data_IF_501500888406
#
_entry.id   IF_501500888406
#
_cell.length_a   1.000
_cell.length_b   1.000
_cell.length_c   1.000
_cell.angle_alpha   90.00
_cell.angle_beta   90.00
_cell.angle_gamma   90.00
#
_symmetry.space_group_name_H-M   'P 1'
#
loop_
_entity.id
_entity.type
_entity.pdbx_description
1 polymer ?
#
# COMPACT_ATOMS: atom_id res chain seq x y z
N UNK A 1 20.56 -24.96 -0.39
CA UNK A 1 20.82 -24.22 0.02
C UNK A 1 19.88 -23.91 1.12
N UNK A 2 19.96 -24.28 2.78
CA UNK A 2 18.64 -24.08 3.50
C UNK A 2 18.61 -22.70 3.85
N UNK A 3 17.45 -22.41 4.03
CA UNK A 3 16.77 -20.84 4.36
C UNK A 3 18.07 -20.21 5.19
N UNK A 4 18.12 -20.52 6.65
CA UNK A 4 18.77 -20.44 7.99
C UNK A 4 20.33 -20.11 7.00
N UNK A 5 21.08 -20.40 6.23
CA UNK A 5 22.24 -20.59 5.87
C UNK A 5 21.79 -19.41 4.86
N UNK A 6 20.97 -19.24 3.76
CA UNK A 6 20.63 -17.56 3.16
C UNK A 6 20.66 -16.49 4.30
N UNK A 7 19.45 -16.71 5.34
CA UNK A 7 19.47 -15.60 6.07
C UNK A 7 20.78 -15.11 6.98
N UNK A 8 21.86 -15.73 7.09
CA UNK A 8 23.05 -16.07 8.04
C UNK A 8 24.14 -15.70 7.03
N UNK A 9 23.82 -15.31 5.55
CA UNK A 9 24.89 -15.07 4.80
C UNK A 9 24.54 -13.57 4.17
N UNK A 10 23.22 -13.44 4.08
CA UNK A 10 23.04 -11.59 4.44
C UNK A 10 22.94 -10.91 5.11
N UNK A 11 22.63 -11.77 6.38
CA UNK A 11 22.98 -10.71 7.60
C UNK A 11 24.40 -10.94 7.82
N UNK A 12 25.64 -11.37 7.37
CA UNK A 12 26.68 -11.07 7.50
C UNK A 12 27.38 -10.36 6.49
N UNK A 13 26.74 -10.31 5.15
CA UNK A 13 26.82 -9.39 4.41
C UNK A 13 26.82 -8.04 4.79
N UNK A 14 25.19 -8.00 5.14
CA UNK A 14 25.26 -6.65 5.98
C UNK A 14 26.02 -5.92 6.80
N UNK A 15 26.65 -7.20 7.85
CA UNK A 15 26.92 -6.43 8.90
C UNK A 15 28.71 -6.03 7.83
N UNK A 16 29.11 -7.14 7.38
CA UNK A 16 30.73 -6.33 6.53
C UNK A 16 30.34 -5.00 5.73
N UNK A 17 28.88 -4.64 4.89
CA UNK A 17 28.62 -3.48 4.75
C UNK A 17 28.26 -2.19 5.45
N UNK A 18 28.65 -2.26 7.01
CA UNK A 18 28.15 -1.59 8.07
C UNK A 18 29.72 -0.98 8.74
N UNK A 19 30.81 -2.01 8.15
CA UNK A 19 32.21 -1.67 8.54
C UNK A 19 32.88 -0.58 7.71
N UNK A 20 32.54 -0.35 6.27
CA UNK A 20 33.04 0.70 5.48
C UNK A 20 32.86 2.14 6.56
N UNK A 21 33.88 2.56 6.76
CA UNK A 21 34.04 3.53 6.94
C UNK A 21 34.35 4.42 6.12
N UNK A 22 34.08 4.48 4.67
CA UNK A 22 33.57 5.79 3.66
C UNK A 22 33.91 6.90 4.73
N UNK A 23 35.29 7.52 4.44
CA UNK A 23 35.34 9.13 4.95
C UNK A 23 35.17 9.80 3.94
N UNK A 24 34.44 10.07 3.86
CA UNK A 24 33.64 10.67 2.45
C UNK A 24 33.67 11.99 3.08
N UNK A 25 35.00 13.30 2.63
CA UNK A 25 34.75 14.67 2.91
C UNK A 25 34.03 15.21 1.52
N UNK A 26 33.06 14.08 1.46
CA UNK A 26 32.26 14.22 0.42
C UNK A 26 31.34 15.76 1.06
N UNK A 27 31.24 16.98 0.46
CA UNK A 27 30.30 18.26 0.61
C UNK A 27 28.82 17.39 0.80
N UNK A 28 28.45 18.17 1.91
CA UNK A 28 27.14 17.93 2.31
C UNK A 28 26.13 18.43 1.33
N UNK A 29 25.09 18.05 0.33
CA UNK A 29 24.18 18.65 -0.78
C UNK A 29 22.91 19.59 0.65
N UNK A 30 23.09 20.57 0.50
CA UNK A 30 21.68 20.95 0.67
C UNK A 30 21.95 21.26 2.37
N UNK A 31 22.84 22.11 3.26
CA UNK A 31 23.32 21.49 4.42
C UNK A 31 22.13 21.98 5.59
N UNK A 32 21.68 23.51 4.66
CA UNK A 32 20.37 23.75 6.03
C UNK A 32 18.92 22.64 5.78
N UNK A 33 19.18 21.85 5.22
CA UNK A 33 17.65 21.25 4.79
C UNK A 33 17.17 20.35 6.13
N UNK A 34 17.93 20.00 7.18
CA UNK A 34 17.47 18.75 8.52
C UNK A 34 17.31 20.00 9.87
N UNK A 35 17.79 21.31 9.41
CA UNK A 35 17.59 22.98 10.12
C UNK A 35 16.15 23.13 10.13
N UNK A 36 15.56 23.04 8.88
CA UNK A 36 13.84 23.62 8.50
C UNK A 36 12.94 22.66 9.40
N UNK A 37 12.44 23.51 10.01
CA UNK A 37 11.30 22.91 10.70
C UNK A 37 9.82 22.01 9.52
N UNK A 38 9.65 22.67 8.59
CA UNK A 38 8.71 22.31 7.49
C UNK A 38 9.17 22.20 6.06
N UNK A 39 9.23 21.19 5.39
CA UNK A 39 9.43 20.79 3.79
C UNK A 39 8.20 20.21 3.40
N UNK A 40 8.10 20.66 2.30
CA UNK A 40 7.10 20.16 0.79
C UNK A 40 7.59 19.58 -0.53
N UNK A 41 6.26 19.05 -0.88
CA UNK A 41 7.09 18.01 -2.34
C UNK A 41 5.95 17.26 -2.76
N UNK A 42 6.37 16.40 -3.41
CA UNK A 42 5.13 15.50 -4.04
C UNK A 42 5.74 13.81 -4.40
N UNK A 43 4.67 12.66 -4.14
CA UNK A 43 5.12 11.84 -4.92
C UNK A 43 4.47 11.11 -5.86
N UNK A 44 5.40 10.00 -6.28
CA UNK A 44 4.85 9.65 -7.59
C UNK A 44 5.27 7.82 -7.17
N UNK A 45 4.01 7.49 -7.09
CA UNK A 45 4.20 5.94 -6.72
C UNK A 45 3.60 4.76 -7.74
N UNK A 46 4.00 3.91 -7.45
CA UNK A 46 3.26 2.63 -8.44
C UNK A 46 2.52 1.77 -6.96
N UNK A 47 1.11 0.80 -7.00
CA UNK A 47 0.79 0.18 -5.91
C UNK A 47 0.50 -1.14 -6.79
N UNK A 48 0.21 -2.12 -6.01
CA UNK A 48 -0.15 -3.24 -5.94
C UNK A 48 -1.35 -3.49 -5.19
N UNK A 49 -2.79 -3.38 -5.44
CA UNK A 49 -3.73 -3.73 -4.43
C UNK A 49 -4.68 -5.06 -4.44
N UNK A 50 -5.20 -5.13 -3.67
CA UNK A 50 -5.52 -6.59 -3.23
C UNK A 50 -6.44 -6.57 -2.19
N UNK A 51 -7.40 -7.35 -1.95
CA UNK A 51 -8.33 -8.01 -0.61
C UNK A 51 -7.60 -9.31 0.17
N UNK A 52 -7.80 -8.97 1.47
CA UNK A 52 -7.85 -9.96 2.46
C UNK A 52 -9.16 -10.59 2.37
N UNK A 53 -9.78 -11.51 2.40
CA UNK A 53 -10.59 -12.54 2.48
C UNK A 53 -10.92 -13.43 3.56
N UNK A 54 -12.10 -13.38 4.45
CA UNK A 54 -11.87 -14.31 5.81
C UNK A 54 -13.67 -14.85 5.09
N UNK A 55 -13.38 -15.87 4.86
CA UNK A 55 -14.64 -16.95 4.98
C UNK A 55 -15.40 -17.30 5.89
N UNK A 56 -16.85 -17.33 5.97
CA UNK A 56 -17.45 -17.79 6.81
C UNK A 56 -17.82 -19.47 6.91
N UNK A 57 -17.38 -19.42 8.44
CA UNK A 57 -17.11 -21.08 9.10
C UNK A 57 -18.27 -21.92 8.55
N UNK A 58 -19.70 -21.65 8.52
CA UNK A 58 -20.76 -22.41 8.00
C UNK A 58 -20.94 -22.36 6.30
N UNK A 59 -19.77 -21.95 5.61
CA UNK A 59 -20.40 -22.18 4.09
C UNK A 59 -19.05 -23.22 3.43
N UNK A 60 -20.42 -24.26 3.69
CA UNK A 60 -19.91 -25.30 2.74
C UNK A 60 -19.72 -24.90 0.86
N UNK A 61 -18.54 -24.61 0.48
CA UNK A 61 -18.87 -24.28 -1.38
C UNK A 61 -19.47 -25.62 -1.54
N UNK A 62 -20.70 -24.92 -2.51
CA UNK A 62 -21.39 -25.24 -3.01
C UNK A 62 -21.06 -26.07 -4.25
N UNK A 63 -21.91 -27.21 -4.95
CA UNK A 63 -20.88 -28.15 -5.71
C UNK A 63 -20.80 -27.20 -7.34
N UNK A 64 -21.66 -25.96 -7.07
CA UNK A 64 -20.70 -25.20 -8.30
C UNK A 64 -19.81 -24.06 -7.92
N UNK A 65 -19.41 -23.47 -7.05
CA UNK A 65 -18.61 -22.92 -6.52
C UNK A 65 -17.12 -23.29 -5.86
N UNK A 66 -15.99 -24.03 -6.56
CA UNK A 66 -14.93 -24.74 -6.01
C UNK A 66 -13.92 -23.33 -4.95
N UNK A 67 -13.98 -21.95 -5.48
CA UNK A 67 -12.76 -21.22 -4.57
C UNK A 67 -13.33 -19.43 -5.07
N UNK A 68 -12.92 -18.71 -4.18
CA UNK A 68 -12.37 -17.42 -4.61
C UNK A 68 -10.90 -17.12 -4.38
N UNK A 69 -10.55 -16.51 -5.59
CA UNK A 69 -8.93 -16.41 -4.74
C UNK A 69 -8.78 -14.22 -5.14
N UNK A 70 -7.64 -13.96 -4.38
CA UNK A 70 -7.82 -12.61 -4.71
C UNK A 70 -6.58 -12.48 -5.61
N UNK A 71 -6.40 -11.14 -7.01
CA UNK A 71 -6.02 -11.45 -8.10
C UNK A 71 -5.37 -10.19 -7.78
N UNK A 72 -4.27 -9.60 -7.06
CA UNK A 72 -3.84 -8.36 -7.11
C UNK A 72 -3.62 -7.49 -8.30
N UNK A 73 -3.70 -6.45 -8.25
CA UNK A 73 -3.93 -5.59 -9.58
C UNK A 73 -3.07 -4.11 -9.30
N UNK A 74 -2.43 -3.60 -10.47
CA UNK A 74 -1.34 -2.50 -10.22
C UNK A 74 -2.27 -1.41 -10.44
N UNK A 75 -1.80 -0.44 -9.89
CA UNK A 75 -2.10 1.04 -10.36
C UNK A 75 -1.06 1.94 -9.61
N UNK A 76 -1.53 3.08 -10.16
CA UNK A 76 -0.66 4.62 -9.65
C UNK A 76 -1.40 5.15 -8.30
N UNK A 77 -0.24 6.21 -7.86
CA UNK A 77 -0.74 7.08 -6.78
C UNK A 77 0.40 8.41 -7.44
N UNK A 78 -0.81 9.41 -7.23
CA UNK A 78 -0.37 10.84 -6.94
C UNK A 78 -0.57 11.93 -5.71
N UNK A 79 0.51 12.09 -4.94
CA UNK A 79 0.43 12.73 -3.80
C UNK A 79 1.35 13.87 -3.47
N UNK A 80 0.75 14.89 -2.69
CA UNK A 80 1.01 16.16 -2.37
C UNK A 80 2.09 15.81 -0.79
N UNK A 81 3.23 16.22 -0.70
CA UNK A 81 3.63 15.69 0.87
C UNK A 81 3.95 17.40 1.89
N UNK A 82 3.60 17.01 2.61
CA UNK A 82 3.69 18.50 3.50
C UNK A 82 4.62 17.69 4.57
N UNK A 83 5.70 17.48 5.43
CA UNK A 83 6.42 16.77 6.32
C UNK A 83 7.22 18.14 7.75
N UNK A 84 6.57 18.14 8.44
CA UNK A 84 7.07 18.92 9.76
C UNK A 84 7.89 17.80 10.30
N UNK A 85 9.07 18.31 10.76
CA UNK A 85 10.42 18.13 11.54
C UNK A 85 10.39 18.89 12.91
N UNK A 86 9.14 18.32 13.98
CA UNK A 86 9.80 18.76 15.72
C UNK A 86 10.77 18.20 16.29
N UNK A 87 11.54 17.51 16.26
CA UNK A 87 12.93 17.14 16.51
C UNK A 87 13.82 16.41 15.31
N UNK A 88 15.21 16.41 15.51
CA UNK A 88 16.14 16.02 14.62
C UNK A 88 15.33 14.61 14.40
N UNK A 89 15.72 14.03 13.22
CA UNK A 89 15.00 12.54 12.80
C UNK A 89 14.27 11.97 13.05
N UNK A 90 12.80 12.67 13.29
CA UNK A 90 11.87 12.76 13.77
C UNK A 90 11.12 13.60 12.93
N UNK A 91 10.27 12.94 11.38
CA UNK A 91 9.50 13.60 10.84
C UNK A 91 7.84 13.65 11.04
N UNK A 92 6.74 14.26 10.89
CA UNK A 92 5.32 13.82 10.69
C UNK A 92 5.25 14.68 9.58
N UNK A 93 4.41 13.26 8.67
CA UNK A 93 4.44 13.62 7.38
C UNK A 93 2.73 13.40 6.97
N UNK A 94 2.37 14.37 6.29
CA UNK A 94 0.71 14.33 5.34
C UNK A 94 1.19 14.58 4.42
N UNK A 95 0.19 13.26 3.51
CA UNK A 95 0.65 13.14 2.50
C UNK A 95 -1.02 12.80 1.51
N UNK A 96 -1.45 13.51 1.47
CA UNK A 96 -3.10 13.68 0.46
C UNK A 96 -2.63 13.75 -0.92
N UNK A 97 -3.34 12.73 -1.63
CA UNK A 97 -3.50 12.69 -2.89
C UNK A 97 -4.58 11.79 -3.46
N UNK A 98 -4.26 11.12 -4.76
CA UNK A 98 -5.18 10.13 -5.26
C UNK A 98 -4.18 9.17 -5.63
N UNK A 99 -5.36 8.01 -5.10
CA UNK A 99 -4.87 6.36 -5.78
C UNK A 99 -5.59 5.88 -6.64
N UNK A 100 -5.42 5.62 -8.30
CA UNK A 100 -6.06 4.71 -8.61
C UNK A 100 -5.43 3.32 -8.76
N UNK A 101 -6.90 2.50 -8.04
CA UNK A 101 -6.39 1.14 -7.60
C UNK A 101 -7.36 0.65 -8.38
N UNK A 102 -7.02 -0.91 -8.81
CA UNK A 102 -7.65 -1.79 -9.07
C UNK A 102 -7.65 -3.16 -7.97
N UNK A 103 -8.24 -3.94 -8.05
CA UNK A 103 -8.92 -5.08 -7.36
C UNK A 103 -9.33 -6.00 -8.31
N UNK A 104 -9.20 -7.20 -8.39
CA UNK A 104 -9.73 -8.75 -8.51
C UNK A 104 -9.89 -9.97 -7.69
N UNK A 105 -11.14 -10.16 -8.12
CA UNK A 105 -11.22 -11.23 -7.43
C UNK A 105 -11.68 -12.17 -8.14
N UNK A 106 -11.15 -13.68 -8.53
CA UNK A 106 -11.26 -14.60 -8.95
C UNK A 106 -12.28 -15.68 -8.58
N UNK A 107 -13.28 -15.84 -9.28
CA UNK A 107 -14.60 -16.89 -8.92
C UNK A 107 -14.57 -18.31 -9.36
N UNK A 108 -14.14 -19.21 -9.02
CA UNK A 108 -13.73 -20.48 -9.95
C UNK A 108 -15.32 -21.45 -9.32
N UNK A 109 -16.17 -21.66 -10.75
CA UNK A 109 -17.02 -22.54 -10.59
C UNK A 109 -16.84 -23.95 -11.33
N UNK A 110 -17.61 -25.00 -10.80
CA UNK A 110 -17.56 -26.03 -11.30
C UNK A 110 -19.29 -26.02 -12.40
N UNK A 111 -18.85 -25.94 -13.61
CA UNK A 111 -20.71 -25.80 -14.62
C UNK A 111 -21.01 -27.07 -15.10
N UNK A 112 -22.05 -27.12 -15.98
CA UNK A 112 -22.84 -28.97 -16.25
C UNK A 112 -21.37 -29.10 -16.82
N UNK A 113 -21.48 -30.79 -16.85
CA UNK A 113 -20.49 -31.64 -17.25
C UNK A 113 -18.80 -31.38 -17.31
N UNK A 114 -19.02 -30.78 -16.12
CA UNK A 114 -17.33 -31.50 -14.78
C UNK A 114 -16.40 -30.22 -15.26
N UNK A 115 -16.34 -29.22 -16.26
CA UNK A 115 -16.13 -27.73 -16.40
C UNK A 115 -15.90 -27.06 -15.62
N UNK A 116 -14.88 -25.96 -15.43
CA UNK A 116 -14.55 -25.47 -14.40
C UNK A 116 -14.26 -24.26 -15.16
N UNK A 117 -15.29 -23.19 -14.70
CA UNK A 117 -15.06 -21.98 -15.16
C UNK A 117 -14.68 -20.67 -14.18
N UNK A 118 -14.05 -19.45 -14.75
CA UNK A 118 -13.35 -19.00 -13.86
C UNK A 118 -13.71 -17.37 -14.40
N UNK A 119 -14.37 -16.74 -13.47
CA UNK A 119 -14.72 -15.33 -13.72
C UNK A 119 -14.18 -14.30 -12.90
N UNK A 120 -13.40 -13.32 -13.25
CA UNK A 120 -12.76 -12.59 -13.24
C UNK A 120 -13.51 -11.06 -12.57
N UNK A 121 -13.64 -10.52 -11.65
CA UNK A 121 -14.29 -9.44 -11.43
C UNK A 121 -13.47 -8.53 -10.90
N UNK A 122 -13.49 -7.42 -11.46
CA UNK A 122 -12.26 -6.28 -11.02
C UNK A 122 -13.47 -5.09 -10.48
N UNK A 123 -12.82 -4.32 -9.56
CA UNK A 123 -13.26 -2.90 -9.09
C UNK A 123 -12.38 -2.41 -9.08
N UNK A 124 -12.81 -1.55 -9.90
CA UNK A 124 -11.81 -0.36 -10.34
C UNK A 124 -12.09 0.97 -9.42
N UNK A 125 -11.43 1.68 -8.69
CA UNK A 125 -11.11 2.52 -7.72
C UNK A 125 -10.48 4.03 -7.74
N UNK A 126 -11.29 5.07 -7.85
CA UNK A 126 -10.21 6.23 -7.43
C UNK A 126 -10.31 6.90 -6.25
N UNK A 127 -9.22 6.62 -4.99
CA UNK A 127 -9.25 7.05 -3.83
C UNK A 127 -8.69 8.19 -3.65
N UNK A 128 -9.49 9.07 -2.76
CA UNK A 128 -8.40 10.36 -2.14
C UNK A 128 -8.21 9.79 -1.03
N UNK A 129 -7.45 10.19 -0.57
CA UNK A 129 -5.94 9.55 0.79
C UNK A 129 -5.80 10.49 1.06
N UNK A 130 -5.75 10.60 2.52
CA UNK A 130 -5.10 11.29 3.38
C UNK A 130 -4.03 10.39 4.34
N UNK A 131 -3.10 10.41 4.24
CA UNK A 131 -2.26 9.65 5.13
C UNK A 131 -1.23 10.15 6.01
N UNK A 132 -1.02 10.17 7.50
CA UNK A 132 -0.44 10.63 8.47
C UNK A 132 0.54 9.90 8.95
N UNK A 133 1.71 10.20 8.46
CA UNK A 133 2.68 9.20 9.08
C UNK A 133 3.96 9.63 9.70
N UNK A 134 4.73 9.16 10.71
CA UNK A 134 5.68 8.96 11.87
C UNK A 134 6.95 8.39 11.06
N UNK A 135 7.98 9.13 10.46
CA UNK A 135 8.72 9.04 9.79
C UNK A 135 9.99 9.05 10.54
N UNK A 136 10.93 7.78 10.65
CA UNK A 136 11.78 7.75 11.66
C UNK A 136 13.42 7.63 10.96
N UNK A 137 14.08 8.86 11.15
CA UNK A 137 15.56 8.50 9.83
C UNK A 137 16.44 8.42 10.84
N UNK A 138 17.78 7.95 10.26
CA UNK A 138 18.90 7.58 10.56
C UNK A 138 19.68 9.11 11.10
N UNK A 139 20.37 9.04 11.62
CA UNK A 139 21.51 10.16 11.25
C UNK A 139 21.95 10.14 9.55
N UNK A 140 22.01 11.24 9.12
CA UNK A 140 22.48 11.35 7.62
C UNK A 140 24.31 11.02 8.11
N UNK A 141 24.69 10.22 6.69
CA UNK A 141 25.87 10.08 6.08
C UNK A 141 26.38 10.17 4.77
N UNK A 142 26.86 11.71 4.73
CA UNK A 142 27.28 12.12 3.42
C UNK A 142 26.20 12.94 2.39
N UNK A 143 25.81 12.21 1.99
CA UNK A 143 24.58 12.51 1.33
C UNK A 143 22.87 11.40 1.24
N UNK A 144 23.20 10.54 2.27
CA UNK A 144 22.43 9.25 2.52
C UNK A 144 21.69 9.17 4.06
N UNK A 145 20.23 8.69 4.19
CA UNK A 145 19.47 8.48 5.44
C UNK A 145 18.85 7.23 4.79
N UNK A 146 18.76 6.53 5.70
CA UNK A 146 17.76 5.55 5.61
C UNK A 146 16.45 6.07 6.82
N UNK A 147 15.35 5.42 6.73
CA UNK A 147 14.37 5.64 7.21
C UNK A 147 13.16 4.62 7.23
N UNK A 148 12.69 4.40 8.65
CA UNK A 148 11.30 3.92 8.65
C UNK A 148 10.34 4.57 8.97
N UNK A 149 8.95 4.15 8.29
CA UNK A 149 7.81 5.18 9.12
C UNK A 149 6.40 3.73 8.88
N UNK A 150 5.65 4.54 9.61
CA UNK A 150 4.31 3.92 10.76
C UNK A 150 3.22 5.48 10.71
N UNK A 151 1.94 4.70 10.11
CA UNK A 151 1.14 5.48 10.24
C UNK A 151 -0.35 5.38 9.86
N UNK A 152 -0.96 5.92 9.84
CA UNK A 152 -2.82 5.70 9.31
C UNK A 152 -2.81 6.65 8.10
N UNK A 153 -3.91 6.08 7.78
CA UNK A 153 -4.47 6.72 5.80
C UNK A 153 -6.22 6.60 6.07
N UNK A 154 -6.46 7.67 6.01
CA UNK A 154 -8.07 7.73 5.95
C UNK A 154 -7.98 7.70 4.19
N UNK A 155 -9.15 7.13 3.84
CA UNK A 155 -9.42 7.16 2.11
C UNK A 155 -11.22 7.36 1.94
N UNK A 156 -11.23 7.65 0.87
CA UNK A 156 -12.62 7.96 0.20
C UNK A 156 -12.36 7.78 -1.37
N UNK A 157 -13.38 6.75 -1.52
CA UNK A 157 -13.88 5.95 -2.68
C UNK A 157 -14.39 6.93 -3.50
N UNK A 158 -13.63 7.59 -4.37
CA UNK A 158 -14.91 8.79 -4.94
C UNK A 158 -15.66 8.20 -6.36
N UNK A 159 -15.50 6.51 -6.92
CA UNK A 159 -15.73 5.78 -7.83
C UNK A 159 -16.78 5.13 -7.01
N UNK A 160 -16.75 5.27 -5.75
CA UNK A 160 -17.75 4.00 -4.91
C UNK A 160 -19.36 3.56 -6.00
N UNK A 161 -19.19 2.43 -5.57
CA UNK A 161 -20.69 1.36 -6.60
C UNK A 161 -21.78 1.21 -5.60
N UNK A 162 -21.54 1.36 -3.85
CA UNK A 162 -22.01 1.40 -2.60
C UNK A 162 -23.80 1.41 -2.86
N UNK A 163 -24.13 2.68 -4.12
CA UNK A 163 -25.66 2.61 -3.97
C UNK A 163 -26.19 2.11 -5.67
N UNK A 164 -25.58 1.68 -6.16
CA UNK A 164 -25.53 1.36 -7.83
C UNK A 164 -26.86 0.39 -7.51
N UNK A 165 -28.02 0.14 -8.33
CA UNK A 165 -29.09 -0.43 -8.23
C UNK A 165 -28.56 -1.40 -9.38
N UNK A 166 -28.66 -2.93 -8.84
CA UNK A 166 -28.08 -4.10 -9.41
C UNK A 166 -29.55 -4.56 -10.89
N UNK A 167 -30.80 -3.96 -10.91
CA UNK A 167 -31.46 -4.22 -11.50
C UNK A 167 -31.84 -3.30 -12.81
N UNK A 168 -30.96 -2.18 -12.64
CA UNK A 168 -30.96 -1.36 -13.54
C UNK A 168 -29.24 -1.34 -14.42
N UNK A 169 -28.23 -1.94 -13.84
CA UNK A 169 -26.71 -1.88 -14.14
C UNK A 169 -27.14 -3.16 -15.05
N UNK A 170 -28.01 -4.31 -14.78
CA UNK A 170 -28.04 -6.03 -15.45
C UNK A 170 -26.94 -6.50 -15.10
N UNK A 171 -26.07 -6.28 -14.25
CA UNK A 171 -24.84 -7.07 -13.45
C UNK A 171 -24.58 -6.84 -12.05
N UNK A 172 -24.42 -7.80 -11.67
CA UNK A 172 -24.06 -8.55 -9.97
C UNK A 172 -22.67 -7.71 -9.98
N UNK A 173 -22.86 -6.55 -9.04
CA UNK A 173 -21.58 -5.95 -8.11
C UNK A 173 -20.90 -6.42 -7.21
N UNK A 174 -19.86 -6.49 -6.30
CA UNK A 174 -19.55 -6.65 -5.76
C UNK A 174 -19.36 -5.50 -4.90
N UNK A 175 -20.28 -5.25 -3.97
CA UNK A 175 -20.53 -3.62 -3.46
C UNK A 175 -19.01 -3.59 -2.43
N UNK A 176 -18.70 -2.52 -2.26
CA UNK A 176 -17.55 -1.69 -1.04
C UNK A 176 -18.03 -0.68 -0.61
N UNK A 177 -17.67 -0.33 0.58
CA UNK A 177 -17.74 0.60 1.67
C UNK A 177 -17.35 2.17 0.57
N UNK A 178 -17.91 3.48 0.93
CA UNK A 178 -17.05 3.98 0.32
C UNK A 178 -15.48 4.41 1.25
N UNK A 179 -15.17 4.44 2.19
CA UNK A 179 -14.44 4.76 2.82
C UNK A 179 -13.84 3.69 3.62
N UNK A 180 -12.24 3.78 4.28
CA UNK A 180 -11.42 2.99 4.68
C UNK A 180 -10.65 3.73 4.98
N UNK A 181 -9.90 2.85 6.38
CA UNK A 181 -8.99 3.20 7.36
C UNK A 181 -7.98 2.50 7.26
N UNK A 182 -6.93 2.56 6.47
CA UNK A 182 -5.56 1.93 6.86
C UNK A 182 -4.60 2.19 8.30
N UNK A 183 -3.99 0.93 8.32
CA UNK A 183 -2.81 1.42 9.07
C UNK A 183 -1.31 0.74 8.15
N UNK A 184 -0.71 1.83 8.03
CA UNK A 184 0.66 1.92 7.15
C UNK A 184 1.76 1.56 7.77
N UNK A 185 2.55 0.74 7.04
CA UNK A 185 4.18 0.64 7.48
C UNK A 185 5.35 0.67 6.37
N UNK A 186 6.50 1.29 6.75
CA UNK A 186 7.47 0.79 5.59
C UNK A 186 8.70 1.29 5.82
N UNK A 187 9.25 1.87 4.65
CA UNK A 187 10.86 2.28 4.88
C UNK A 187 11.31 2.63 3.56
N UNK A 188 12.09 3.49 4.07
CA UNK A 188 12.96 3.99 2.80
C UNK A 188 14.16 4.36 2.62
N UNK A 189 15.01 5.05 1.63
CA UNK A 189 15.72 5.74 1.70
C UNK A 189 15.85 7.24 1.06
N UNK A 190 16.69 8.38 1.86
CA UNK A 190 16.63 9.61 1.47
C UNK A 190 17.93 9.61 0.54
N UNK A 191 18.05 10.50 -0.59
CA UNK A 191 19.50 10.80 -0.80
C UNK A 191 19.24 12.43 -1.14
N UNK A 192 20.41 12.71 -0.51
CA UNK A 192 20.24 14.81 -0.69
C UNK A 192 20.87 15.03 -2.11
N UNK A 193 20.42 15.56 -3.28
CA UNK A 193 20.91 15.66 -4.47
C UNK A 193 21.15 17.29 -3.98
N UNK A 194 21.91 17.62 -5.29
CA UNK A 194 22.42 19.67 -5.03
C UNK A 194 20.86 20.22 -4.77
N UNK A 195 20.24 20.56 -4.92
CA UNK A 195 18.32 21.33 -5.07
C UNK A 195 17.83 20.56 -4.39
N UNK A 196 17.24 19.15 -4.04
CA UNK A 196 16.17 18.62 -3.61
C UNK A 196 16.91 17.69 -2.85
N UNK A 197 15.83 16.70 -2.14
CA UNK A 197 15.96 15.59 -1.60
C UNK A 197 15.02 14.32 -2.54
N UNK A 198 15.24 13.60 -2.69
CA UNK A 198 15.00 12.36 -3.41
C UNK A 198 14.78 11.50 -2.41
N UNK A 199 13.59 10.51 -2.20
CA UNK A 199 13.19 9.47 -1.71
C UNK A 199 12.82 8.05 -2.19
N UNK A 200 13.47 7.21 -1.81
CA UNK A 200 12.74 5.61 -2.70
C UNK A 200 11.98 5.04 -1.28
N UNK A 201 10.80 5.02 -1.27
CA UNK A 201 10.17 4.38 -0.42
C UNK A 201 9.40 3.44 -0.31
N UNK A 202 9.38 2.15 0.25
CA UNK A 202 8.35 0.95 0.08
C UNK A 202 7.47 1.24 1.22
N UNK A 203 5.96 1.12 1.32
CA UNK A 203 5.52 0.60 2.11
C UNK A 203 3.83 -0.51 1.84
N UNK A 204 2.94 -1.46 3.33
CA UNK A 204 2.38 -1.62 2.91
C UNK A 204 1.09 -1.43 4.18
N UNK A 205 0.11 -0.96 2.96
CA UNK A 205 -1.25 -0.60 4.00
C UNK A 205 -1.78 -1.86 4.14
N UNK A 206 -2.70 -2.03 5.18
CA UNK A 206 -3.37 -2.88 5.94
C UNK A 206 -4.77 -2.41 6.10
N UNK A 207 -5.80 -2.50 5.53
CA UNK A 207 -7.33 -2.14 6.20
C UNK A 207 -7.68 -2.97 7.67
N UNK A 208 -8.09 -1.51 8.37
CA UNK A 208 -8.50 -2.12 9.33
C UNK A 208 -9.99 -2.67 10.02
N UNK A 209 -10.96 -2.50 8.79
CA UNK A 209 -12.24 -2.03 8.97
C UNK A 209 -12.66 -3.42 7.91
N UNK A 210 -14.13 -3.89 7.61
CA UNK A 210 -14.66 -4.90 6.82
C UNK A 210 -15.16 -3.82 5.54
N UNK A 211 -14.51 -3.93 4.44
CA UNK A 211 -15.12 -2.91 3.55
C UNK A 211 -16.33 -3.84 2.47
N UNK A 212 -16.64 -4.81 3.01
CA UNK A 212 -17.81 -5.71 2.11
C UNK A 212 -19.28 -5.12 2.47
N UNK A 213 -20.02 -5.69 1.22
CA UNK A 213 -21.49 -4.74 1.63
C UNK A 213 -21.54 -6.12 1.64
N UNK A 214 -22.27 -6.65 2.83
CA UNK A 214 -23.21 -8.61 2.41
C UNK A 214 -25.18 -7.69 1.47
N UNK A 215 -24.72 -8.44 0.63
CA UNK A 215 -25.99 -7.69 -0.48
C UNK A 215 -27.09 -9.12 -0.31
N UNK A 216 -26.75 -10.40 -0.07
CA UNK A 216 -27.23 -11.28 0.43
C UNK A 216 -26.94 -12.06 -1.41
N UNK A 217 -25.80 -11.73 -2.32
CA UNK A 217 -25.98 -12.15 -3.43
C UNK A 217 -24.83 -13.57 -3.32
N UNK A 218 -24.99 -14.21 -4.55
CA UNK A 218 -24.06 -15.43 -4.87
C UNK A 218 -22.52 -15.17 -4.55
N UNK A 219 -22.05 -13.78 -4.57
CA UNK A 219 -20.57 -13.40 -5.08
C UNK A 219 -20.07 -13.07 -3.36
N UNK A 220 -20.90 -12.69 -2.76
CA UNK A 220 -20.91 -11.35 -1.11
C UNK A 220 -20.79 -13.19 0.22
N UNK A 221 -22.10 -13.74 0.01
CA UNK A 221 -22.88 -14.53 0.88
C UNK A 221 -21.24 -15.82 1.30
N UNK A 222 -20.45 -16.01 0.36
CA UNK A 222 -18.87 -16.94 0.79
C UNK A 222 -18.16 -16.24 2.10
N UNK A 223 -18.44 -15.00 2.03
CA UNK A 223 -17.41 -13.73 2.49
C UNK A 223 -17.96 -13.33 3.54
N UNK A 224 -17.11 -13.50 4.91
CA UNK A 224 -17.67 -12.88 6.24
C UNK A 224 -16.78 -11.23 6.50
N UNK A 225 -15.52 -11.46 5.96
CA UNK A 225 -15.17 -10.17 6.34
C UNK A 225 -14.22 -10.02 4.98
N UNK A 226 -13.79 -8.85 4.60
CA UNK A 226 -13.11 -8.51 3.44
C UNK A 226 -12.28 -6.99 4.03
N UNK A 227 -10.91 -7.00 4.19
CA UNK A 227 -10.25 -5.94 4.24
C UNK A 227 -9.35 -5.45 2.93
N UNK A 228 -8.97 -4.20 3.12
CA UNK A 228 -8.02 -4.02 1.72
C UNK A 228 -6.51 -4.31 1.92
N UNK A 229 -5.45 -4.45 1.27
CA UNK A 229 -4.18 -4.60 1.48
C UNK A 229 -3.85 -3.78 0.35
N UNK A 230 -2.71 -2.69 0.28
CA UNK A 230 -2.15 -2.21 -0.42
C UNK A 230 -0.81 -2.40 -0.51
N UNK A 231 0.33 -2.57 -1.46
CA UNK A 231 1.66 -2.33 -1.51
C UNK A 231 2.18 -1.26 -2.60
N UNK A 232 2.59 -0.26 -1.72
CA UNK A 232 3.07 0.92 -2.50
C UNK A 232 4.05 1.19 -2.35
N UNK A 233 5.21 1.07 -4.11
CA UNK A 233 6.84 1.92 -4.11
C UNK A 233 6.77 3.17 -4.89
N UNK A 234 7.23 4.43 -3.97
CA UNK A 234 6.83 5.69 -4.44
C UNK A 234 8.63 6.00 -4.34
N UNK A 235 8.56 7.11 -5.17
CA UNK A 235 9.51 8.23 -5.43
C UNK A 235 9.24 9.72 -4.90
N UNK A 236 9.83 9.83 -3.72
CA UNK A 236 9.64 11.29 -3.10
C UNK A 236 10.64 12.26 -3.36
N UNK A 237 10.18 13.32 -4.12
CA UNK A 237 10.70 14.82 -4.23
C UNK A 237 10.42 15.79 -3.55
N UNK A 238 11.45 16.51 -2.45
CA UNK A 238 11.21 17.10 -1.34
C UNK A 238 12.31 18.10 -1.28
N UNK A 239 11.68 19.07 -1.68
CA UNK A 239 12.47 20.84 -0.76
C UNK A 239 12.00 21.79 0.00
#
# INVERSE_FOLDING_TARGET
>A
MNIRSFIVLLVSTLLLAASGHAQSNARENIPNFDSRKYHFGFLLSANSSSFFIDYKPDFSFNDSLLGIENVPQAGFNLALLASFNPIKNVNLRFVPGLSFQDRGLNYTYLSDGNKVETYLKRTESVWLQFPLMLKLRTNRVGNFAAYGLIGGCYGIDMQSQKDVNEAIAGKIVVKLEKTDITLDAGGGFDFFLPYFKFGIEMKTGFGMKNVLIQDGNQFTDPISNMRTRTFVLSLCFEG
#
